data_IF_983462382893
#
_entry.id   IF_983462382893
#
_cell.length_a   1.000
_cell.length_b   1.000
_cell.length_c   1.000
_cell.angle_alpha   90.00
_cell.angle_beta   90.00
_cell.angle_gamma   90.00
#
_symmetry.space_group_name_H-M   'P 1'
#
loop_
_entity.id
_entity.type
_entity.pdbx_description
1 polymer ?
#
# COMPACT_ATOMS: atom_id res chain seq x y z
N UNK A 1 14.71 -6.77 -5.42
CA UNK A 1 13.79 -5.51 -5.53
C UNK A 1 14.17 -4.51 -5.10
N UNK A 2 13.78 -3.12 -5.08
CA UNK A 2 14.82 -1.92 -5.22
C UNK A 2 14.41 -1.37 -3.64
N UNK A 3 14.00 -2.09 -2.84
CA UNK A 3 13.74 -1.73 -1.54
C UNK A 3 14.40 -0.73 -0.64
N UNK A 4 15.89 -0.49 -0.66
CA UNK A 4 16.90 0.29 -0.06
C UNK A 4 17.08 1.84 -0.79
N UNK A 5 16.22 2.18 -2.81
CA UNK A 5 15.99 3.05 -2.91
C UNK A 5 15.13 3.92 -2.88
N UNK A 6 14.04 3.23 -2.49
CA UNK A 6 12.70 3.64 -1.61
C UNK A 6 12.66 4.25 -0.37
N UNK A 7 13.36 3.72 0.24
CA UNK A 7 13.18 3.78 1.91
C UNK A 7 11.50 2.58 1.89
N UNK A 8 11.51 2.07 1.59
CA UNK A 8 11.10 1.13 2.11
C UNK A 8 11.17 -0.17 3.15
N UNK A 9 10.64 -0.89 3.60
CA UNK A 9 10.84 -1.83 4.88
C UNK A 9 11.12 -2.97 4.32
N UNK A 10 12.06 -3.24 3.77
CA UNK A 10 11.83 -4.64 3.28
C UNK A 10 11.64 -5.06 1.99
N UNK A 11 10.83 -6.30 1.50
CA UNK A 11 10.48 -6.13 0.12
C UNK A 11 8.66 -6.18 0.29
N UNK A 12 7.99 -5.68 1.70
CA UNK A 12 6.56 -5.84 1.86
C UNK A 12 5.64 -4.66 1.48
N UNK A 13 6.67 -3.73 1.78
CA UNK A 13 6.18 -2.36 0.92
C UNK A 13 7.05 -1.65 0.16
N UNK A 14 6.41 -1.11 -1.01
CA UNK A 14 7.95 0.09 -1.72
C UNK A 14 6.79 0.35 -3.03
N UNK A 15 7.55 1.22 -3.88
CA UNK A 15 7.39 2.29 -4.83
C UNK A 15 8.08 2.26 -5.99
N UNK A 16 7.54 2.43 -7.02
CA UNK A 16 8.89 2.42 -7.95
C UNK A 16 8.18 3.79 -9.31
N UNK A 17 9.01 4.10 -9.84
CA UNK A 17 9.02 4.88 -11.59
C UNK A 17 8.96 4.14 -12.69
N UNK A 18 7.87 3.64 -13.16
CA UNK A 18 8.51 3.61 -14.69
C UNK A 18 7.27 4.25 -16.04
N UNK A 19 8.42 4.78 -16.69
CA UNK A 19 7.74 5.85 -17.69
C UNK A 19 6.56 7.30 -16.73
N UNK A 20 5.59 7.26 -17.21
CA UNK A 20 4.25 8.23 -16.88
C UNK A 20 3.48 7.35 -15.50
N UNK A 21 3.95 6.50 -14.95
CA UNK A 21 3.75 5.75 -14.19
C UNK A 21 4.25 6.14 -12.90
N UNK A 22 3.99 6.44 -11.24
CA UNK A 22 4.05 5.90 -10.21
C UNK A 22 3.40 4.36 -9.54
N UNK A 23 4.06 3.61 -9.62
CA UNK A 23 3.70 2.10 -9.05
C UNK A 23 4.15 2.34 -7.19
N UNK A 24 3.07 1.44 -6.65
CA UNK A 24 3.03 1.48 -5.23
C UNK A 24 2.35 0.02 -4.90
N UNK A 25 3.41 -0.57 -4.34
CA UNK A 25 2.94 -2.12 -3.63
C UNK A 25 2.93 -1.96 -2.15
N UNK A 26 1.65 -2.30 -1.89
CA UNK A 26 1.22 -2.08 -0.06
C UNK A 26 0.91 -3.74 0.32
N UNK A 27 1.68 -4.03 1.64
CA UNK A 27 1.36 -4.94 2.70
C UNK A 27 0.11 -4.77 3.10
N UNK A 28 -0.82 -5.82 2.75
CA UNK A 28 -2.35 -5.96 2.65
C UNK A 28 -2.43 -6.73 4.01
N UNK A 29 -1.47 -7.62 4.56
CA UNK A 29 -1.69 -8.69 5.34
C UNK A 29 -1.83 -8.39 7.21
N UNK A 30 -0.38 -6.85 6.77
CA UNK A 30 0.07 -6.99 8.44
C UNK A 30 0.17 -5.58 8.34
N UNK A 31 0.61 -4.54 7.25
CA UNK A 31 0.73 -3.87 7.35
C UNK A 31 -0.09 -1.97 7.81
N UNK A 32 -1.06 -2.65 8.21
CA UNK A 32 -1.99 -1.30 8.94
C UNK A 32 -2.67 -2.24 9.86
N UNK A 33 -3.29 -1.29 10.92
CA UNK A 33 -4.29 -1.22 12.10
C UNK A 33 -5.29 -1.72 11.35
N UNK A 34 -5.54 -3.07 12.12
CA UNK A 34 -6.69 -4.18 11.82
C UNK A 34 -6.24 -4.81 10.79
N UNK A 35 -5.50 -5.02 10.08
CA UNK A 35 -5.10 -5.64 9.02
C UNK A 35 -5.45 -7.50 9.36
N UNK A 36 -5.73 -8.52 7.96
CA UNK A 36 -6.01 -9.70 8.49
C UNK A 36 -5.41 -10.39 8.95
N UNK A 37 -4.37 -10.16 9.06
CA UNK A 37 -2.92 -11.25 9.44
C UNK A 37 -2.28 -10.38 10.78
N UNK A 38 -2.42 -8.96 11.12
CA UNK A 38 -1.66 -8.46 12.51
C UNK A 38 -1.46 -9.55 13.38
N UNK A 39 -3.03 -10.02 13.64
CA UNK A 39 -2.81 -10.98 15.06
C UNK A 39 -3.12 -12.93 14.41
N UNK A 40 -2.62 -12.64 13.57
CA UNK A 40 -3.78 -14.29 13.02
C UNK A 40 -3.00 -14.95 13.01
N UNK A 41 -1.51 -15.23 12.96
CA UNK A 41 -0.32 -16.36 13.61
C UNK A 41 0.10 -15.99 14.58
N UNK A 42 0.91 -17.43 15.48
CA UNK A 42 1.69 -17.33 16.14
C UNK A 42 2.91 -16.70 16.49
N UNK A 43 3.74 -16.43 15.32
CA UNK A 43 5.26 -15.88 14.82
C UNK A 43 4.84 -14.52 14.57
N UNK A 44 5.73 -13.48 15.04
CA UNK A 44 5.58 -12.15 14.90
C UNK A 44 5.44 -11.91 13.38
N UNK A 45 4.03 -12.04 12.32
CA UNK A 45 4.32 -12.05 11.18
C UNK A 45 3.82 -10.53 10.82
N UNK A 46 4.30 -9.80 10.50
CA UNK A 46 4.07 -8.43 10.66
C UNK A 46 5.90 -7.26 11.26
N UNK A 47 5.36 -6.16 11.25
CA UNK A 47 6.29 -5.28 11.91
C UNK A 47 7.20 -4.88 11.26
N UNK A 48 7.12 -4.36 9.95
CA UNK A 48 7.76 -4.33 8.89
C UNK A 48 7.41 -2.41 8.60
N UNK A 49 8.19 -1.29 9.59
CA UNK A 49 7.96 -0.44 9.69
C UNK A 49 6.02 0.16 9.64
N UNK A 50 6.40 1.52 9.93
CA UNK A 50 5.19 1.95 9.95
C UNK A 50 4.70 2.51 7.99
N UNK A 51 3.92 1.39 7.55
CA UNK A 51 3.59 1.82 6.19
C UNK A 51 2.37 2.82 5.66
N UNK A 52 1.95 3.36 6.70
CA UNK A 52 0.69 4.18 6.49
C UNK A 52 1.56 5.54 6.52
N UNK A 53 2.56 5.68 7.77
CA UNK A 53 3.27 7.19 7.29
C UNK A 53 4.10 7.30 6.00
N UNK A 54 4.91 6.00 5.49
CA UNK A 54 5.99 6.03 4.57
C UNK A 54 5.07 6.25 3.00
N UNK A 55 3.40 5.60 3.13
CA UNK A 55 2.65 5.51 2.12
C UNK A 55 2.50 7.28 1.65
N UNK A 56 2.14 7.83 3.13
CA UNK A 56 1.75 9.46 3.18
C UNK A 56 2.99 10.28 2.34
N UNK A 57 4.07 9.50 2.57
CA UNK A 57 5.59 10.25 2.37
C UNK A 57 5.68 10.51 1.30
N UNK A 58 5.63 8.73 0.69
CA UNK A 58 5.91 8.44 -0.98
C UNK A 58 4.64 9.44 -1.90
N UNK A 59 3.60 9.40 -1.33
CA UNK A 59 2.32 9.91 -2.16
C UNK A 59 2.13 11.61 -2.32
N UNK A 60 2.96 12.35 -1.11
CA UNK A 60 3.31 13.62 -1.11
C UNK A 60 4.84 13.59 -2.33
N UNK A 61 5.82 13.14 -2.15
CA UNK A 61 6.36 13.40 -3.39
C UNK A 61 5.65 13.26 -4.95
N UNK A 62 4.92 12.05 -4.68
CA UNK A 62 4.50 11.59 -6.30
C UNK A 62 3.98 12.58 -6.55
N UNK A 63 3.48 13.67 -5.55
CA UNK A 63 2.21 14.39 -6.05
C UNK A 63 2.89 15.66 -6.28
N UNK A 64 4.30 16.34 -6.19
CA UNK A 64 5.17 16.98 -6.61
C UNK A 64 5.49 16.54 -7.71
N UNK A 65 5.23 15.61 -8.43
CA UNK A 65 6.00 14.78 -9.82
C UNK A 65 4.93 14.50 -10.66
N UNK A 66 3.60 15.30 -10.41
CA UNK A 66 2.63 14.42 -11.11
C UNK A 66 2.12 15.13 -12.52
N UNK A 67 3.07 16.35 -12.86
CA UNK A 67 3.27 16.70 -13.94
C UNK A 67 3.90 15.81 -14.88
N UNK A 68 5.25 15.18 -14.87
CA UNK A 68 6.10 14.39 -14.86
C UNK A 68 5.07 13.00 -15.04
N UNK A 69 4.55 12.56 -14.46
CA UNK A 69 4.03 11.35 -13.84
C UNK A 69 2.71 11.33 -13.26
N UNK A 70 1.94 11.80 -14.30
CA UNK A 70 0.31 11.79 -14.00
C UNK A 70 -0.92 10.31 -13.97
N UNK A 71 0.24 9.13 -13.31
CA UNK A 71 -0.28 8.27 -13.32
C UNK A 71 -0.14 7.60 -11.68
N UNK A 72 -1.08 7.40 -11.07
CA UNK A 72 -0.25 6.54 -9.84
C UNK A 72 -1.08 5.31 -9.48
N UNK A 73 -0.11 4.23 -9.51
CA UNK A 73 -1.39 2.78 -9.90
C UNK A 73 -0.90 1.85 -7.75
N UNK A 74 -2.12 1.82 -7.30
CA UNK A 74 -1.75 1.35 -5.96
C UNK A 74 -2.42 -0.38 -6.00
N UNK A 75 -1.34 -1.31 -5.82
CA UNK A 75 -1.46 -2.72 -5.62
C UNK A 75 -1.18 -3.16 -3.69
N UNK A 76 -2.02 -4.38 -3.91
CA UNK A 76 -1.74 -5.47 -2.90
C UNK A 76 -2.42 -6.48 -2.82
N UNK A 77 -2.08 -7.47 -2.08
CA UNK A 77 -3.14 -8.84 -2.07
C UNK A 77 -4.40 -9.37 -1.92
N UNK A 78 -4.56 -8.51 -0.93
CA UNK A 78 -6.03 -8.39 -0.55
C UNK A 78 -6.98 -7.15 -1.16
N UNK A 79 -8.13 -7.55 -1.92
CA UNK A 79 -8.80 -6.53 -2.81
C UNK A 79 -9.56 -5.61 -1.72
N UNK A 80 -9.30 -4.25 -2.07
CA UNK A 80 -10.27 -3.49 -1.11
C UNK A 80 -11.72 -3.82 -0.92
N UNK A 81 -11.96 -4.11 -2.49
CA UNK A 81 -13.22 -4.10 -2.99
C UNK A 81 -13.91 -5.32 -3.48
N UNK A 82 -14.72 -6.21 -2.99
CA UNK A 82 -14.86 -7.44 -3.65
C UNK A 82 -16.29 -7.43 -3.55
N UNK A 83 -17.07 -7.73 -4.93
CA UNK A 83 -18.71 -7.96 -4.82
C UNK A 83 -19.53 -8.74 -3.70
N UNK A 84 -18.88 -9.61 -3.15
CA UNK A 84 -19.66 -10.63 -2.28
C UNK A 84 -19.10 -10.07 -0.92
N UNK A 85 -18.31 -8.49 -0.41
CA UNK A 85 -18.23 -8.15 0.11
C UNK A 85 -18.39 -6.43 0.18
N UNK A 86 -19.84 -6.43 0.11
CA UNK A 86 -19.73 -5.15 0.45
C UNK A 86 -20.37 -4.59 1.57
N UNK A 87 -19.54 -3.78 2.04
CA UNK A 87 -20.32 -2.86 3.26
C UNK A 87 -21.29 -1.54 2.72
N UNK A 88 -22.64 -3.07 3.18
CA UNK A 88 -24.04 -2.75 3.24
C UNK A 88 -24.46 -1.21 3.93
N UNK A 89 -23.48 -0.83 5.01
CA UNK A 89 -24.01 0.78 5.49
C UNK A 89 -23.31 1.82 4.12
N UNK A 90 -22.97 1.89 3.56
CA UNK A 90 -22.47 2.58 2.69
C UNK A 90 -23.45 2.83 1.59
N UNK A 91 -23.77 1.69 0.85
CA UNK A 91 -24.85 2.01 -0.24
C UNK A 91 -26.51 2.92 0.41
N UNK A 92 -26.30 3.59 0.18
CA UNK A 92 -27.43 5.14 0.41
C UNK A 92 -27.62 4.93 -0.99
N UNK A 93 -29.19 4.25 -1.17
CA UNK A 93 -30.08 4.15 -2.21
C UNK A 93 -31.97 4.74 -1.33
#
# INVERSE_FOLDING_TARGET
>A
MPSEETKGTLNMHYSFNYGNVHFVSLDTETGYPGAAEETRYVLPCGGFGDQLHWLEQDLIQANEQRALRPWIFAQGHHPMYNGDSINKEFQVG
#
